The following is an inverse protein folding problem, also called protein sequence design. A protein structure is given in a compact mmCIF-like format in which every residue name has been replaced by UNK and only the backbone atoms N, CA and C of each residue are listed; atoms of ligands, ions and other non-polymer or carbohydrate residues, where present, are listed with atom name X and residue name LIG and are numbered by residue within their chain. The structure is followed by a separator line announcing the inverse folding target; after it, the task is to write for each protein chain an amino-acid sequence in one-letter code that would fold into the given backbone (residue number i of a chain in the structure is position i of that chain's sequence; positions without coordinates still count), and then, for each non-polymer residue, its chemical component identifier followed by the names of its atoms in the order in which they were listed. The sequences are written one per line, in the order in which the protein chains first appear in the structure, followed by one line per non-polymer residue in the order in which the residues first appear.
data_IF_858244809921
#
_entry.id   IF_858244809921
#
_cell.length_a   1.000
_cell.length_b   1.000
_cell.length_c   1.000
_cell.angle_alpha   90.00
_cell.angle_beta   90.00
_cell.angle_gamma   90.00
#
_symmetry.space_group_name_H-M   'P 1'
#
loop_
_entity.id
_entity.type
_entity.pdbx_description
1 polymer ?
#
# COMPACT_ATOMS: atom_id res chain seq x y z
N UNK A 1 -23.73 -25.02 30.89
CA UNK A 1 -23.08 -25.91 29.69
C UNK A 1 -22.30 -25.00 29.47
N UNK A 2 -21.38 -25.70 29.93
CA UNK A 2 -19.85 -24.46 29.83
C UNK A 2 -19.19 -24.77 28.41
N UNK A 3 -19.66 -23.74 27.56
CA UNK A 3 -18.60 -23.70 26.03
C UNK A 3 -17.23 -23.65 25.87
N UNK A 4 -16.64 -25.20 25.48
CA UNK A 4 -15.40 -25.23 25.70
C UNK A 4 -14.64 -24.31 24.08
N UNK A 5 -14.17 -23.54 24.36
CA UNK A 5 -13.79 -22.88 23.33
C UNK A 5 -12.32 -23.69 22.70
N UNK A 6 -12.35 -23.58 21.18
CA UNK A 6 -11.24 -24.47 20.57
C UNK A 6 -10.06 -23.73 20.78
N UNK A 7 -9.02 -24.31 21.20
CA UNK A 7 -7.60 -23.88 21.54
C UNK A 7 -7.03 -24.00 20.15
N UNK A 8 -6.95 -24.07 19.08
CA UNK A 8 -6.58 -23.40 18.14
C UNK A 8 -6.90 -23.04 17.24
N UNK A 9 -8.38 -22.10 17.70
CA UNK A 9 -8.78 -20.90 16.98
C UNK A 9 -8.29 -19.83 17.53
N UNK A 10 -8.14 -20.00 18.99
CA UNK A 10 -7.45 -19.03 20.39
C UNK A 10 -6.51 -18.42 19.69
N UNK A 11 -5.84 -19.46 19.32
CA UNK A 11 -4.03 -19.54 19.02
C UNK A 11 -3.64 -18.85 17.06
N UNK A 12 -4.92 -18.70 16.61
CA UNK A 12 -5.04 -18.40 15.36
C UNK A 12 -5.50 -16.95 14.98
N UNK A 13 -6.17 -16.32 16.39
CA UNK A 13 -6.47 -15.22 16.53
C UNK A 13 -5.76 -14.57 16.83
N UNK A 14 -4.97 -14.90 17.86
CA UNK A 14 -3.89 -14.14 18.62
C UNK A 14 -2.72 -13.59 17.55
N UNK A 15 -2.42 -14.65 16.34
CA UNK A 15 -1.90 -14.67 15.33
C UNK A 15 -2.29 -13.90 14.40
N UNK A 16 -3.69 -13.79 14.22
CA UNK A 16 -4.39 -12.90 13.26
C UNK A 16 -4.39 -11.25 14.14
N UNK A 17 -4.52 -11.16 15.38
CA UNK A 17 -4.06 -9.40 16.22
C UNK A 17 -2.42 -9.15 16.39
N UNK A 18 -1.62 -10.08 16.12
CA UNK A 18 -0.32 -9.77 15.98
C UNK A 18 0.29 -8.49 15.37
N UNK A 19 1.13 -7.65 15.77
CA UNK A 19 1.33 -6.95 14.61
C UNK A 19 2.30 -7.14 13.40
N UNK A 20 1.84 -6.42 12.55
CA UNK A 20 2.59 -7.17 10.76
C UNK A 20 3.81 -6.15 10.63
N UNK A 21 5.16 -7.31 10.75
CA UNK A 21 6.60 -7.07 10.63
C UNK A 21 6.99 -6.55 8.87
N UNK A 22 7.21 -5.32 9.06
CA UNK A 22 8.21 -4.51 7.94
C UNK A 22 9.78 -4.58 7.87
N UNK A 23 10.55 -5.14 7.10
CA UNK A 23 11.63 -5.37 6.87
C UNK A 23 12.39 -3.85 7.15
N UNK A 24 13.44 -3.52 8.00
CA UNK A 24 14.23 -2.39 8.15
C UNK A 24 15.37 -2.49 6.96
N UNK A 25 15.78 -1.16 6.57
CA UNK A 25 17.26 -1.47 6.02
C UNK A 25 18.71 -1.19 6.47
N UNK A 26 18.30 -1.15 7.71
CA UNK A 26 19.52 -1.83 9.21
C UNK A 26 19.31 -2.79 9.41
N UNK A 27 18.07 -2.92 9.56
CA UNK A 27 17.91 -4.72 10.42
C UNK A 27 17.65 -5.57 9.42
N UNK A 28 18.59 -6.57 9.45
CA UNK A 28 18.66 -7.71 8.18
C UNK A 28 17.51 -8.62 8.92
N UNK A 29 17.65 -8.12 10.40
CA UNK A 29 17.22 -9.30 11.72
C UNK A 29 16.04 -8.93 12.16
N UNK A 30 15.55 -7.72 12.67
CA UNK A 30 14.63 -7.06 13.20
C UNK A 30 13.86 -6.39 12.23
N UNK A 31 12.22 -7.11 12.73
CA UNK A 31 11.43 -6.00 11.28
C UNK A 31 10.63 -5.05 12.52
N UNK A 32 10.16 -4.12 12.04
CA UNK A 32 9.80 -2.81 12.28
C UNK A 32 8.01 -3.21 12.46
N UNK A 33 7.91 -3.24 13.72
CA UNK A 33 6.59 -3.51 14.15
C UNK A 33 5.36 -2.28 13.89
N UNK A 34 4.23 -2.85 13.23
CA UNK A 34 3.07 -2.28 12.72
C UNK A 34 1.91 -2.86 13.55
N UNK A 35 0.96 -2.26 14.05
CA UNK A 35 -0.26 -2.36 15.38
C UNK A 35 -1.23 -2.90 13.59
N UNK A 36 -2.01 -3.39 13.88
CA UNK A 36 -3.24 -3.67 12.79
C UNK A 36 -4.03 -2.55 13.40
N UNK A 37 -4.74 -1.93 14.38
CA UNK A 37 -4.97 -0.82 13.92
C UNK A 37 -4.63 0.20 13.09
N UNK A 38 -3.49 0.36 12.73
CA UNK A 38 -3.25 1.60 11.89
C UNK A 38 -3.28 0.90 10.39
N UNK A 39 -2.94 -0.06 10.13
CA UNK A 39 -3.86 -0.94 8.98
C UNK A 39 -5.24 -0.67 8.58
N UNK A 40 -5.58 -1.17 9.08
CA UNK A 40 -7.09 -0.49 9.42
C UNK A 40 -7.93 1.07 9.54
N UNK A 41 -6.96 1.65 9.67
CA UNK A 41 -7.31 3.34 9.92
C UNK A 41 -7.68 4.23 8.51
N UNK A 42 -8.96 3.93 8.09
CA UNK A 42 -9.63 4.43 7.11
C UNK A 42 -9.34 5.96 6.32
N UNK A 43 -8.53 6.65 7.54
CA UNK A 43 -8.30 8.17 7.30
C UNK A 43 -6.79 8.20 6.67
N UNK A 44 -6.29 6.96 6.71
CA UNK A 44 -4.74 6.73 6.52
C UNK A 44 -4.42 5.73 6.05
N UNK A 45 -4.34 5.35 4.46
CA UNK A 45 -4.35 3.90 3.46
C UNK A 45 -2.81 3.29 3.95
N UNK A 46 -2.41 3.31 5.28
CA UNK A 46 -0.93 2.85 5.28
C UNK A 46 -0.29 1.65 3.97
N UNK A 47 -1.21 0.82 3.96
CA UNK A 47 -0.77 -0.11 2.74
C UNK A 47 -0.16 0.82 1.28
N UNK A 48 -0.94 1.62 1.00
CA UNK A 48 -0.36 2.63 0.07
C UNK A 48 0.72 3.64 0.20
N UNK A 49 0.61 3.91 1.27
CA UNK A 49 2.18 4.45 1.94
C UNK A 49 3.20 3.78 2.14
N UNK A 50 3.15 2.85 2.55
CA UNK A 50 4.35 1.70 2.86
C UNK A 50 4.88 1.43 1.66
N UNK A 51 4.16 1.15 0.22
CA UNK A 51 4.17 0.47 -0.83
C UNK A 51 4.99 1.47 -1.65
N UNK A 52 4.51 2.45 -1.08
CA UNK A 52 4.95 4.27 -2.11
C UNK A 52 6.80 4.16 -1.32
N UNK A 53 6.34 4.11 -0.39
CA UNK A 53 8.13 4.77 0.42
C UNK A 53 8.46 3.25 0.47
N UNK A 54 8.53 1.69 -0.02
CA UNK A 54 9.54 1.34 -0.55
C UNK A 54 10.17 1.47 -2.15
N UNK A 55 8.79 2.20 -2.70
CA UNK A 55 9.07 2.35 -3.79
C UNK A 55 10.38 3.47 -4.19
N UNK A 56 10.37 4.10 -3.14
CA UNK A 56 11.07 5.40 -4.03
C UNK A 56 12.53 5.40 -2.95
N UNK A 57 12.20 4.73 -2.04
CA UNK A 57 13.82 4.41 -1.18
C UNK A 57 14.77 2.84 -2.35
N UNK A 58 13.67 2.43 -3.09
CA UNK A 58 14.61 1.65 -4.29
C UNK A 58 14.93 2.25 -5.36
N UNK A 59 14.18 3.83 -5.72
CA UNK A 59 14.56 4.33 -6.54
C UNK A 59 15.29 5.59 -6.73
N UNK A 60 16.16 5.71 -5.15
CA UNK A 60 16.99 5.98 -5.07
C UNK A 60 18.51 5.48 -4.92
N UNK A 61 18.54 3.70 -5.39
CA UNK A 61 19.58 3.62 -5.54
C UNK A 61 19.90 3.51 -6.92
N UNK A 62 21.24 4.24 -7.33
CA UNK A 62 21.64 3.55 -8.86
C UNK A 62 22.05 2.34 -9.20
N UNK A 63 20.88 2.02 -10.29
CA UNK A 63 21.19 0.40 -10.63
C UNK A 63 22.15 0.59 -11.68
N UNK A 64 23.47 1.36 -11.34
CA UNK A 64 24.28 1.70 -12.18
C UNK A 64 24.68 0.41 -12.63
N UNK A 65 25.36 0.09 -13.67
CA UNK A 65 25.70 -1.26 -14.40
C UNK A 65 25.08 -1.42 -15.77
N UNK A 66 24.47 -2.67 -15.89
CA UNK A 66 24.19 -2.75 -17.10
C UNK A 66 22.75 -2.87 -17.52
N UNK A 67 21.57 -2.40 -16.61
CA UNK A 67 20.13 -2.05 -16.88
C UNK A 67 20.51 -0.21 -17.11
N UNK A 68 19.81 0.34 -18.29
CA UNK A 68 19.13 1.36 -18.70
C UNK A 68 18.39 1.84 -17.39
N UNK A 69 18.48 3.32 -16.76
CA UNK A 69 17.72 3.77 -15.35
C UNK A 69 16.33 3.53 -15.78
N UNK A 70 15.73 3.88 -17.23
CA UNK A 70 14.08 3.90 -17.44
C UNK A 70 13.56 2.01 -16.87
N UNK A 71 15.10 1.12 -17.52
CA UNK A 71 14.32 0.04 -17.59
C UNK A 71 13.88 -0.66 -15.87
N UNK A 72 15.54 -0.28 -15.00
CA UNK A 72 15.42 -0.48 -13.97
C UNK A 72 14.24 0.28 -13.01
N UNK A 73 13.73 1.52 -13.41
CA UNK A 73 12.25 2.18 -12.48
C UNK A 73 11.49 1.57 -13.04
N UNK A 74 10.87 1.13 -14.35
CA UNK A 74 9.73 0.10 -14.25
C UNK A 74 9.78 -1.12 -13.81
N UNK A 75 10.75 -1.44 -13.87
CA UNK A 75 11.22 -2.71 -12.85
C UNK A 75 10.69 -2.65 -11.44
N UNK A 76 11.07 -1.99 -10.75
CA UNK A 76 10.94 -1.12 -9.47
C UNK A 76 9.11 -1.14 -9.19
N UNK A 77 8.91 -0.30 -10.20
CA UNK A 77 7.07 -0.04 -10.59
C UNK A 77 6.48 -1.31 -10.31
N UNK A 78 6.94 -2.50 -10.92
CA UNK A 78 5.51 -3.75 -11.46
C UNK A 78 6.07 -4.52 -10.05
N UNK A 79 7.39 -4.32 -9.12
CA UNK A 79 7.46 -4.80 -7.82
C UNK A 79 6.96 -4.27 -6.99
N UNK A 80 6.82 -3.59 -6.68
CA UNK A 80 6.34 -2.23 -5.90
C UNK A 80 4.43 -3.15 -6.19
N UNK A 81 4.09 -2.77 -7.30
CA UNK A 81 2.71 -3.23 -7.65
C UNK A 81 2.61 -4.50 -6.88
N UNK A 82 3.25 -5.45 -7.54
CA UNK A 82 3.04 -6.98 -6.80
C UNK A 82 3.10 -6.50 -5.16
N UNK A 83 3.72 -6.20 -4.63
CA UNK A 83 3.68 -5.69 -3.37
C UNK A 83 2.70 -5.32 -2.57
N UNK A 84 2.37 -3.96 -3.04
CA UNK A 84 0.99 -3.45 -2.61
C UNK A 84 -0.63 -4.72 -2.83
N UNK A 85 -0.57 -5.06 -3.95
CA UNK A 85 -1.26 -6.48 -3.91
C UNK A 85 -1.42 -7.45 -3.13
N UNK A 86 -0.12 -8.33 -2.78
CA UNK A 86 0.04 -9.05 -2.08
C UNK A 86 -0.27 -8.62 -0.61
N UNK A 87 0.06 -7.21 0.29
CA UNK A 87 -0.12 -6.23 1.07
C UNK A 87 -1.95 -6.57 1.26
N UNK A 88 -2.61 -6.36 0.06
CA UNK A 88 -4.32 -6.11 0.15
C UNK A 88 -4.75 -7.52 0.33
N UNK A 89 -4.06 -8.44 -0.40
CA UNK A 89 -4.40 -9.53 -0.24
C UNK A 89 -4.33 -10.04 1.23
N UNK A 90 -2.90 -9.67 1.74
CA UNK A 90 -2.94 -9.77 3.14
C UNK A 90 -4.16 -9.86 4.45
N UNK A 91 -4.19 -8.81 4.01
CA UNK A 91 -4.91 -7.69 4.80
C UNK A 91 -6.83 -7.78 4.60
N UNK A 92 -7.39 -8.71 3.43
CA UNK A 92 -8.17 -9.08 2.98
C UNK A 92 -8.75 -10.70 3.08
N UNK A 93 -7.64 -11.57 3.56
CA UNK A 93 -7.32 -12.46 4.04
C UNK A 93 -7.70 -12.79 5.70
N UNK A 94 -6.71 -11.91 6.38
CA UNK A 94 -6.65 -11.88 7.53
C UNK A 94 -8.31 -11.33 8.42
N UNK A 95 -8.63 -9.77 7.77
CA UNK A 95 -10.17 -9.41 7.94
C UNK A 95 -10.78 -10.42 7.91
N UNK A 96 -11.13 -11.11 7.21
CA UNK A 96 -12.44 -12.10 6.38
C UNK A 96 -12.05 -13.16 7.21
N UNK A 97 -10.85 -13.82 8.09
CA UNK A 97 -10.83 -14.82 8.31
C UNK A 97 -11.02 -14.31 9.62
N UNK A 98 -10.89 -13.25 10.61
CA UNK A 98 -11.10 -12.98 12.01
C UNK A 98 -12.68 -12.78 11.90
N UNK A 99 -13.61 -12.24 11.26
CA UNK A 99 -15.00 -11.95 11.30
C UNK A 99 -15.07 -13.57 11.33
N UNK A 100 -14.88 -14.53 10.19
CA UNK A 100 -16.04 -15.52 10.50
C UNK A 100 -15.08 -16.29 11.87
N UNK A 101 -14.31 -16.46 11.99
CA UNK A 101 -13.79 -17.12 13.29
C UNK A 101 -14.27 -17.05 14.44
N UNK A 102 -14.79 -15.46 14.76
CA UNK A 102 -15.66 -14.55 15.89
C UNK A 102 -16.37 -15.53 16.01
N UNK A 103 -17.60 -16.11 15.41
CA UNK A 103 -18.64 -16.44 14.92
C UNK A 103 -17.98 -18.19 15.50
N UNK A 104 -17.43 -18.66 15.18
CA UNK A 104 -16.86 -20.23 15.42
C UNK A 104 -15.94 -20.54 16.43
N UNK A 105 -15.66 -20.11 17.63
CA UNK A 105 -14.73 -20.33 18.80
C UNK A 105 -15.03 -21.12 19.48
N UNK A 106 -16.25 -21.64 19.16
CA UNK A 106 -16.77 -22.75 20.26
C UNK A 106 -17.28 -24.12 19.14
N UNK A 107 -16.56 -23.89 17.89
CA UNK A 107 -17.63 -25.04 16.42
C UNK A 107 -16.86 -26.59 17.28
N UNK A 108 -17.63 -27.42 16.96
CA UNK A 108 -17.44 -28.34 17.38
C UNK A 108 -16.84 -29.33 15.75
N UNK A 109 -17.04 -30.34 15.90
CA UNK A 109 -16.14 -31.25 14.55
C UNK A 109 -17.50 -31.78 13.78
N UNK A 110 -18.59 -32.42 14.51
CA UNK A 110 -20.14 -32.21 14.05
C UNK A 110 -20.54 -31.37 13.21
N UNK A 111 -20.28 -30.43 13.58
CA UNK A 111 -21.06 -28.68 12.91
C UNK A 111 -20.37 -28.82 11.61
N UNK A 112 -19.28 -29.98 11.35
CA UNK A 112 -18.84 -30.07 9.73
C UNK A 112 -19.36 -30.82 8.89
N UNK A 113 -20.29 -31.56 9.46
CA UNK A 113 -20.78 -32.50 9.12
C UNK A 113 -21.81 -31.96 7.78
N UNK A 114 -21.98 -30.87 7.88
CA UNK A 114 -22.71 -30.33 6.94
C UNK A 114 -22.55 -29.90 5.11
N UNK A 115 -20.69 -30.13 5.64
CA UNK A 115 -19.83 -29.78 4.74
C UNK A 115 -19.92 -31.58 3.64
N UNK A 116 -20.72 -32.36 4.52
CA UNK A 116 -19.85 -33.80 3.95
C UNK A 116 -21.45 -33.57 2.43
N UNK A 117 -22.52 -33.33 2.96
CA UNK A 117 -23.77 -33.56 2.15
C UNK A 117 -23.78 -32.27 1.32
N UNK A 118 -23.41 -31.17 1.67
CA UNK A 118 -23.48 -30.14 0.77
C UNK A 118 -22.11 -30.21 0.02
N UNK A 119 -21.25 -30.24 0.41
CA UNK A 119 -19.78 -30.84 -0.44
C UNK A 119 -20.06 -31.77 -1.60
N UNK A 120 -20.81 -32.80 -1.22
CA UNK A 120 -21.22 -33.72 -2.65
C UNK A 120 -21.75 -33.12 -3.86
N UNK A 121 -22.75 -32.49 -2.94
CA UNK A 121 -24.00 -31.34 -4.35
C UNK A 121 -22.74 -30.58 -4.71
N UNK A 122 -21.91 -29.62 -4.01
CA UNK A 122 -21.28 -28.52 -4.39
C UNK A 122 -20.04 -29.32 -5.26
N UNK A 123 -18.79 -30.51 -4.73
CA UNK A 123 -17.91 -31.13 -5.44
C UNK A 123 -18.02 -31.96 -7.10
N UNK A 124 -19.43 -32.58 -7.12
CA UNK A 124 -19.48 -32.46 -8.22
C UNK A 124 -19.82 -31.55 -9.44
N UNK A 125 -21.14 -30.57 -8.57
CA UNK A 125 -21.04 -29.32 -9.63
C UNK A 125 -19.79 -28.41 -9.67
N UNK A 126 -18.73 -28.43 -8.96
CA UNK A 126 -18.06 -27.60 -8.46
C UNK A 126 -16.44 -28.12 -9.45
N UNK A 127 -16.18 -29.63 -9.16
CA UNK A 127 -15.10 -30.43 -9.46
C UNK A 127 -14.96 -30.52 -11.02
N UNK A 128 -15.51 -30.52 -11.65
CA UNK A 128 -16.43 -30.44 -12.96
C UNK A 128 -16.25 -28.97 -13.72
N UNK A 129 -16.75 -28.10 -12.92
CA UNK A 129 -16.98 -26.54 -13.51
C UNK A 129 -15.41 -26.15 -13.47
N UNK A 130 -14.84 -26.07 -12.22
CA UNK A 130 -13.96 -24.90 -11.63
C UNK A 130 -12.32 -25.64 -11.24
N UNK A 131 -12.28 -26.74 -11.55
CA UNK A 131 -10.89 -27.43 -11.79
C UNK A 131 -9.88 -26.26 -12.04
N UNK A 132 -10.04 -25.40 -13.11
CA UNK A 132 -8.82 -24.17 -13.29
C UNK A 132 -9.76 -23.48 -12.76
N UNK A 133 -10.87 -22.94 -12.65
CA UNK A 133 -11.11 -21.34 -12.52
C UNK A 133 -11.53 -20.71 -10.91
N UNK A 134 -9.99 -20.49 -10.72
CA UNK A 134 -9.94 -19.42 -9.81
C UNK A 134 -11.56 -18.10 -9.34
N UNK A 135 -12.07 -17.78 -10.52
CA UNK A 135 -12.59 -16.71 -10.19
C UNK A 135 -14.45 -17.71 -9.91
N UNK A 136 -14.30 -18.57 -10.27
CA UNK A 136 -15.66 -18.96 -9.40
C UNK A 136 -15.74 -19.69 -7.79
N UNK A 137 -14.78 -19.44 -7.32
CA UNK A 137 -14.27 -19.77 -5.90
C UNK A 137 -14.75 -18.59 -5.11
N UNK A 138 -14.27 -17.26 -6.08
CA UNK A 138 -14.24 -15.96 -5.53
C UNK A 138 -16.35 -15.66 -5.44
N UNK A 139 -16.56 -16.23 -6.75
CA UNK A 139 -17.60 -15.83 -6.71
C UNK A 139 -18.81 -16.85 -6.14
N UNK A 140 -18.70 -17.97 -5.42
CA UNK A 140 -18.96 -18.74 -4.59
C UNK A 140 -18.88 -17.88 -3.61
N UNK A 141 -17.46 -17.84 -2.80
CA UNK A 141 -17.41 -16.90 -1.91
C UNK A 141 -18.31 -15.60 -1.58
N UNK A 142 -18.28 -14.97 -2.82
CA UNK A 142 -19.43 -13.85 -2.96
C UNK A 142 -20.90 -14.10 -2.14
N UNK A 143 -21.42 -15.38 -3.02
CA UNK A 143 -22.89 -16.06 -2.73
C UNK A 143 -22.87 -15.78 -1.42
N UNK A 144 -21.91 -16.87 -0.66
CA UNK A 144 -22.18 -17.15 0.83
C UNK A 144 -22.46 -15.91 2.09
N UNK A 145 -22.23 -15.03 1.14
CA UNK A 145 -22.22 -13.30 2.44
C UNK A 145 -23.93 -12.89 1.44
N UNK A 146 -24.68 -13.74 0.28
CA UNK A 146 -25.54 -13.07 0.69
C UNK A 146 -26.96 -13.24 1.54
N UNK A 147 -27.94 -12.92 1.94
CA UNK A 147 -28.91 -13.59 2.67
C UNK A 147 -29.55 -14.69 1.89
N UNK A 148 -30.10 -15.74 2.59
CA UNK A 148 -31.23 -16.65 2.17
C UNK A 148 -30.35 -17.85 1.19
N UNK A 149 -30.96 -19.05 0.95
CA UNK A 149 -30.36 -19.79 0.41
C UNK A 149 -29.16 -19.94 0.02
N UNK A 150 -28.41 -20.62 -0.46
CA UNK A 150 -26.88 -20.82 -1.44
C UNK A 150 -27.18 -21.83 -2.18
N UNK A 151 -27.46 -21.51 -3.56
CA UNK A 151 -27.59 -22.62 -4.51
C UNK A 151 -28.71 -23.59 -4.62
N UNK A 152 -30.35 -22.86 -3.72
CA UNK A 152 -30.92 -23.68 -3.22
C UNK A 152 -31.23 -24.26 -1.94
N UNK A 153 -29.82 -24.63 -1.58
CA UNK A 153 -29.51 -24.87 0.27
C UNK A 153 -29.68 -24.04 1.20
N UNK A 154 -30.51 -24.02 2.61
CA UNK A 154 -30.51 -23.87 3.26
C UNK A 154 -29.88 -23.76 4.43
N UNK A 155 -28.61 -22.58 4.63
CA UNK A 155 -27.47 -22.73 5.19
C UNK A 155 -27.67 -21.83 6.33
N UNK A 156 -27.58 -22.19 7.66
CA UNK A 156 -27.61 -21.19 8.54
C UNK A 156 -26.04 -19.96 8.51
N UNK A 157 -25.93 -19.05 8.98
CA UNK A 157 -24.69 -17.74 9.18
C UNK A 157 -23.72 -18.82 9.54
N UNK A 158 -23.53 -19.67 10.44
CA UNK A 158 -22.76 -20.64 11.16
C UNK A 158 -22.11 -21.27 10.24
N UNK A 159 -22.86 -21.74 9.32
CA UNK A 159 -22.50 -23.06 8.27
C UNK A 159 -21.83 -21.92 7.10
N UNK A 160 -22.92 -20.86 6.94
CA UNK A 160 -21.76 -20.42 5.88
C UNK A 160 -20.33 -19.77 6.23
N UNK A 161 -20.30 -19.14 7.64
CA UNK A 161 -19.03 -18.68 8.08
C UNK A 161 -17.74 -19.67 7.90
N UNK A 162 -18.18 -20.91 8.55
CA UNK A 162 -17.32 -22.36 7.91
C UNK A 162 -17.07 -22.54 6.58
N UNK A 163 -17.89 -22.12 5.98
CA UNK A 163 -17.53 -22.49 4.35
C UNK A 163 -17.13 -21.60 3.82
N UNK A 164 -17.48 -20.35 4.18
CA UNK A 164 -16.66 -18.87 4.13
C UNK A 164 -14.71 -19.05 4.11
N UNK A 165 -14.62 -19.93 5.49
CA UNK A 165 -13.15 -20.25 6.07
C UNK A 165 -12.50 -21.25 5.11
N UNK A 166 -13.45 -22.06 4.83
CA UNK A 166 -12.90 -23.34 3.89
C UNK A 166 -12.57 -22.71 2.57
N UNK A 167 -13.42 -22.21 2.46
CA UNK A 167 -12.98 -20.80 0.51
C UNK A 167 -11.89 -20.45 0.70
N UNK A 168 -12.31 -19.68 1.68
CA UNK A 168 -11.15 -18.65 1.77
C UNK A 168 -9.24 -19.40 1.45
N UNK A 169 -9.09 -20.46 2.45
CA UNK A 169 -7.90 -21.59 2.17
C UNK A 169 -7.97 -21.72 1.31
N UNK A 170 -9.12 -22.45 0.05
CA UNK A 170 -8.82 -22.73 -1.07
C UNK A 170 -8.18 -21.65 -2.06
N UNK A 171 -8.55 -20.39 -1.72
CA UNK A 171 -8.49 -19.84 -3.01
C UNK A 171 -7.17 -18.73 -2.66
N UNK A 172 -6.84 -19.13 -1.46
CA UNK A 172 -5.18 -18.67 -1.22
C UNK A 172 -4.27 -19.35 -1.36
N UNK A 173 -4.06 -21.15 -0.91
CA UNK A 173 -3.94 -22.50 -1.05
C UNK A 173 -2.97 -22.31 -2.71
N UNK A 174 -4.63 -21.76 -3.95
CA UNK A 174 -3.93 -21.69 -5.06
C UNK A 174 -2.83 -20.97 -5.63
N UNK A 175 -2.37 -19.90 -4.59
CA UNK A 175 -1.47 -18.85 -5.34
C UNK A 175 -0.07 -19.24 -4.39
N UNK A 176 0.12 -20.09 -3.77
CA UNK A 176 1.39 -20.79 -2.99
C UNK A 176 1.39 -22.77 -3.80
N UNK A 177 0.71 -22.72 -3.99
CA UNK A 177 0.27 -24.43 -4.69
C UNK A 177 1.57 -25.16 -5.36
N UNK A 178 1.93 -24.35 -6.16
CA UNK A 178 3.33 -25.28 -6.81
C UNK A 178 4.66 -24.93 -6.41
N UNK A 179 4.53 -24.32 -5.27
CA UNK A 179 6.09 -24.17 -4.20
C UNK A 179 6.19 -24.57 -2.87
N UNK A 180 4.84 -24.71 -2.08
CA UNK A 180 4.99 -24.96 -0.96
C UNK A 180 4.00 -26.25 -0.36
N UNK A 181 3.39 -26.81 -1.13
CA UNK A 181 2.18 -27.42 -1.13
C UNK A 181 2.43 -28.74 -2.20
N UNK A 182 3.35 -28.80 -2.41
CA UNK A 182 4.41 -29.94 -3.39
C UNK A 182 3.27 -32.01 -3.28
N UNK A 183 3.45 -31.74 -1.73
CA UNK A 183 3.20 -33.08 -0.80
C UNK A 183 1.48 -32.77 -0.83
N UNK A 184 0.84 -31.97 -1.38
CA UNK A 184 -0.50 -31.92 -1.02
C UNK A 184 -1.60 -31.91 -2.46
N UNK A 185 -1.69 -33.29 -2.94
CA UNK A 185 -1.77 -33.25 -4.49
C UNK A 185 -3.44 -31.92 -3.96
N UNK A 186 -3.48 -31.40 -5.54
CA UNK A 186 -4.46 -30.29 -5.33
C UNK A 186 -6.09 -30.71 -5.65
N UNK A 187 -6.57 -32.10 -5.72
CA UNK A 187 -7.80 -32.79 -6.06
C UNK A 187 -8.36 -32.88 -4.30
N UNK A 188 -7.01 -32.36 -3.11
CA UNK A 188 -7.83 -32.97 -1.73
C UNK A 188 -8.02 -31.75 -0.86
N UNK A 189 -8.00 -30.60 -1.29
CA UNK A 189 -7.75 -29.27 -0.25
C UNK A 189 -9.46 -28.84 -0.11
N UNK A 190 -10.58 -28.97 -0.99
CA UNK A 190 -11.81 -28.96 -0.85
C UNK A 190 -12.50 -30.31 0.58
N UNK A 191 -11.40 -30.80 1.00
CA UNK A 191 -11.91 -32.04 1.30
C UNK A 191 -10.97 -31.99 2.77
N UNK A 192 -10.03 -31.51 3.29
CA UNK A 192 -9.56 -31.34 4.42
C UNK A 192 -11.14 -30.97 5.36
N UNK A 193 -11.82 -31.99 6.12
CA UNK A 193 -12.61 -31.94 6.82
C UNK A 193 -12.61 -31.82 8.31
N UNK A 194 -11.36 -31.58 8.87
CA UNK A 194 -11.29 -31.35 10.18
C UNK A 194 -10.93 -29.91 10.66
N UNK A 195 -11.50 -29.09 11.31
CA UNK A 195 -10.98 -27.90 11.76
C UNK A 195 -9.32 -27.59 11.97
N UNK A 196 -9.25 -28.23 12.35
CA UNK A 196 -7.45 -28.66 12.84
C UNK A 196 -7.09 -28.68 11.82
N UNK A 197 -7.12 -29.78 10.30
CA UNK A 197 -6.48 -28.98 9.14
C UNK A 197 -6.79 -27.41 8.69
N UNK A 198 -7.99 -27.39 9.10
CA UNK A 198 -8.23 -25.62 8.37
C UNK A 198 -7.38 -24.76 9.29
N UNK A 199 -7.56 -24.74 10.30
CA UNK A 199 -6.19 -23.98 10.95
C UNK A 199 -4.97 -23.78 10.49
N UNK A 200 -4.60 -24.91 10.18
CA UNK A 200 -2.88 -25.25 9.98
C UNK A 200 -2.79 -24.39 8.37
N UNK A 201 -4.10 -24.81 7.57
CA UNK A 201 -4.17 -24.67 6.17
C UNK A 201 -3.85 -22.56 6.70
N UNK A 202 -4.57 -22.00 7.15
CA UNK A 202 -5.10 -20.35 7.07
C UNK A 202 -3.04 -20.33 7.81
N UNK A 203 -2.65 -20.95 8.85
CA UNK A 203 -1.61 -20.28 9.47
C UNK A 203 -0.46 -20.64 8.62
N UNK A 204 0.00 -21.69 7.51
CA UNK A 204 0.70 -21.85 6.77
C UNK A 204 0.46 -20.95 5.21
N UNK A 205 -0.82 -20.17 5.32
CA UNK A 205 -0.98 -19.32 3.99
C UNK A 205 -0.23 -18.00 4.98
N UNK A 206 -0.62 -17.44 5.82
CA UNK A 206 0.12 -16.31 6.49
C UNK A 206 1.39 -16.36 6.23
N UNK A 207 2.08 -17.72 6.90
CA UNK A 207 3.53 -17.70 7.19
C UNK A 207 4.01 -17.18 5.36
N UNK A 208 3.35 -18.12 4.49
CA UNK A 208 3.60 -17.63 3.25
C UNK A 208 3.53 -16.59 2.46
N UNK A 209 2.55 -15.85 2.87
CA UNK A 209 2.57 -14.38 2.74
C UNK A 209 3.76 -13.90 3.01
N UNK A 210 3.84 -13.77 4.63
CA UNK A 210 4.73 -12.74 5.41
C UNK A 210 6.21 -13.17 4.61
N UNK A 211 6.43 -14.42 4.56
CA UNK A 211 7.79 -14.99 3.72
C UNK A 211 7.57 -14.29 1.90
N UNK A 212 6.85 -14.23 1.15
CA UNK A 212 7.02 -13.49 -0.11
C UNK A 212 6.97 -12.21 -0.18
N UNK A 213 5.99 -11.38 1.32
CA UNK A 213 6.28 -9.98 1.64
C UNK A 213 7.80 -9.81 1.54
N UNK A 214 8.46 -10.41 2.95
CA UNK A 214 9.99 -9.90 3.33
C UNK A 214 11.11 -10.27 2.43
N UNK A 215 11.34 -11.23 1.18
CA UNK A 215 11.25 -11.30 0.23
C UNK A 215 11.22 -10.20 -1.22
N UNK A 216 10.20 -9.58 -1.11
CA UNK A 216 9.87 -8.30 -1.78
C UNK A 216 10.36 -7.50 -1.30
N UNK A 217 10.18 -7.14 -0.10
CA UNK A 217 11.20 -5.91 0.83
C UNK A 217 12.54 -5.70 0.59
N UNK A 218 13.15 -7.18 1.05
CA UNK A 218 14.59 -7.34 0.85
C UNK A 218 14.78 -6.78 -0.64
N UNK A 219 13.95 -7.74 -1.74
CA UNK A 219 14.75 -7.36 -3.50
C UNK A 219 14.43 -5.80 -3.27
N UNK A 220 13.75 -5.15 -2.94
CA UNK A 220 13.49 -3.58 -3.24
C UNK A 220 14.52 -2.60 -2.33
N UNK A 221 15.05 -3.47 -1.11
CA UNK A 221 16.04 -2.70 0.03
C UNK A 221 17.24 -2.83 -0.59
N UNK A 222 17.82 -4.32 -1.07
CA UNK A 222 19.08 -4.73 -1.47
C UNK A 222 19.48 -4.59 -3.06
N UNK A 223 18.31 -4.16 -3.71
CA UNK A 223 18.25 -3.98 -5.15
C UNK A 223 19.69 -3.99 -5.81
N UNK A 224 19.82 -5.26 -6.47
CA UNK A 224 21.31 -5.01 -7.24
C UNK A 224 20.75 -5.93 -8.93
N UNK A 225 21.57 -5.68 -10.12
CA UNK A 225 21.27 -5.94 -11.54
C UNK A 225 20.95 -7.57 -11.53
N UNK A 226 21.54 -8.45 -10.45
CA UNK A 226 21.19 -9.68 -10.27
C UNK A 226 20.09 -10.04 -9.78
N UNK A 227 19.71 -9.45 -8.77
CA UNK A 227 17.92 -9.50 -8.22
C UNK A 227 17.29 -9.23 -9.38
N UNK A 228 17.04 -8.31 -9.95
CA UNK A 228 16.27 -7.44 -11.23
C UNK A 228 16.22 -8.67 -12.10
N UNK A 229 17.25 -9.54 -12.53
CA UNK A 229 16.89 -10.03 -13.43
C UNK A 229 16.28 -11.84 -12.95
N UNK A 230 16.34 -11.93 -11.78
CA UNK A 230 15.68 -12.63 -10.78
C UNK A 230 13.85 -12.33 -10.88
N UNK A 231 13.54 -11.23 -10.29
CA UNK A 231 12.44 -10.74 -10.45
C UNK A 231 11.46 -10.68 -11.83
N UNK A 232 12.61 -10.68 -12.87
CA UNK A 232 11.55 -10.27 -13.92
C UNK A 232 11.05 -11.93 -14.41
N UNK A 233 11.57 -13.08 -13.94
CA UNK A 233 11.06 -14.54 -13.86
C UNK A 233 10.00 -14.96 -13.14
N UNK A 234 9.84 -13.76 -12.49
CA UNK A 234 8.76 -14.47 -11.28
C UNK A 234 7.41 -13.97 -11.91
N UNK A 235 6.77 -13.78 -13.05
CA UNK A 235 6.09 -13.02 -13.70
C UNK A 235 4.37 -13.70 -13.46
N UNK A 236 4.12 -14.71 -13.65
CA UNK A 236 3.27 -16.13 -12.79
C UNK A 236 2.47 -15.35 -11.98
N UNK A 237 3.29 -15.52 -10.85
CA UNK A 237 2.94 -15.23 -9.53
C UNK A 237 2.15 -13.68 -9.11
N UNK A 238 2.65 -12.50 -10.11
CA UNK A 238 2.51 -11.39 -9.90
C UNK A 238 1.44 -11.48 -10.40
N UNK A 239 1.31 -11.73 -11.70
CA UNK A 239 0.15 -11.56 -12.25
C UNK A 239 -1.47 -12.44 -11.60
N UNK A 240 -1.36 -13.82 -11.00
CA UNK A 240 -2.55 -14.29 -10.50
C UNK A 240 -2.82 -13.25 -9.12
N UNK A 241 -1.99 -12.81 -8.40
CA UNK A 241 -2.08 -12.01 -7.01
C UNK A 241 -3.22 -10.66 -7.71
N UNK A 242 -2.31 -9.89 -8.88
CA UNK A 242 -3.53 -8.58 -9.21
C UNK A 242 -4.19 -9.25 -9.96
N UNK A 243 -4.86 -10.40 -10.12
CA UNK A 243 -6.31 -10.96 -11.00
C UNK A 243 -7.02 -10.95 -9.44
N UNK A 244 -6.43 -11.73 -8.71
CA UNK A 244 -7.66 -12.21 -7.20
C UNK A 244 -7.66 -10.31 -6.86
N UNK A 245 -6.26 -9.23 -6.66
CA UNK A 245 -7.63 -7.80 -5.99
C UNK A 245 -8.01 -7.71 -7.05
N UNK A 246 -8.35 -7.56 -8.29
CA UNK A 246 -9.34 -7.22 -8.99
C UNK A 246 -10.56 -7.72 -9.01
N UNK A 247 -10.57 -9.17 -9.06
CA UNK A 247 -12.07 -9.85 -8.72
C UNK A 247 -12.56 -9.68 -7.44
N UNK A 248 -11.63 -8.99 -6.28
CA UNK A 248 -12.45 -9.05 -4.81
C UNK A 248 -12.81 -7.43 -5.25
N UNK A 249 -12.60 -6.29 -6.02
CA UNK A 249 -12.59 -5.31 -6.07
C UNK A 249 -13.58 -5.31 -7.31
N UNK A 250 -13.79 -5.69 -8.09
CA UNK A 250 -14.84 -6.41 -9.20
C UNK A 250 -16.36 -6.85 -8.30
N UNK A 251 -15.78 -7.59 -7.69
CA UNK A 251 -17.45 -8.65 -6.67
C UNK A 251 -17.40 -7.50 -5.16
N UNK A 252 -17.09 -6.71 -4.78
CA UNK A 252 -17.14 -5.85 -3.66
C UNK A 252 -17.22 -6.68 -2.34
N UNK A 253 -15.81 -7.09 -2.47
CA UNK A 253 -16.00 -7.90 -1.52
C UNK A 253 -14.87 -7.04 -0.37
N UNK A 254 -13.76 -6.62 -1.15
CA UNK A 254 -13.06 -5.48 0.03
C UNK A 254 -12.80 -4.12 -0.92
N UNK A 255 -13.41 -2.86 -0.50
CA UNK A 255 -13.41 -2.17 -0.88
C UNK A 255 -11.81 -1.32 -0.59
N UNK A 256 -10.41 -1.89 -1.20
CA UNK A 256 -9.19 -1.40 -1.18
C UNK A 256 -9.55 0.22 -1.47
N UNK A 257 -8.32 0.83 -1.13
CA UNK A 257 -8.62 2.34 -0.62
C UNK A 257 -8.04 3.10 -1.98
N UNK A 258 -8.66 3.47 -2.72
CA UNK A 258 -8.66 3.33 -4.69
C UNK A 258 -7.46 4.58 -4.41
N UNK A 259 -6.28 4.43 -5.53
CA UNK A 259 -5.15 4.81 -5.41
C UNK A 259 -4.89 6.25 -5.87
N UNK A 260 -5.86 6.86 -5.27
CA UNK A 260 -6.26 8.27 -6.08
C UNK A 260 -5.27 9.47 -5.54
N UNK A 261 -5.02 9.55 -4.06
CA UNK A 261 -4.38 10.80 -3.94
C UNK A 261 -2.57 10.34 -2.90
N UNK A 262 -2.57 8.86 -2.96
CA UNK A 262 -1.31 8.81 -1.82
C UNK A 262 0.01 9.20 -2.67
N UNK A 263 0.71 9.26 -2.24
CA UNK A 263 2.06 10.26 -2.62
C UNK A 263 3.12 9.77 -1.82
N UNK A 264 4.14 8.97 -2.07
CA UNK A 264 5.23 9.53 -0.82
C UNK A 264 6.62 10.18 -1.73
N UNK A 265 7.42 10.75 -1.47
CA UNK A 265 8.59 11.04 -1.95
C UNK A 265 10.06 11.60 -1.03
N UNK A 266 11.27 11.26 -1.81
CA UNK A 266 11.93 11.68 -0.71
C UNK A 266 13.45 12.60 -1.35
N UNK A 267 14.47 12.81 -0.97
CA UNK A 267 15.05 13.54 -1.20
C UNK A 267 16.65 13.58 -0.11
N UNK A 268 17.33 12.97 -0.51
CA UNK A 268 18.47 12.60 0.05
C UNK A 268 19.81 13.97 0.06
N UNK A 269 19.63 14.56 0.63
CA UNK A 269 20.89 16.06 0.44
C UNK A 269 21.60 16.92 1.87
N UNK A 270 22.85 17.02 1.49
CA UNK A 270 23.58 17.82 2.86
C UNK A 270 23.17 16.50 4.11
N UNK A 271 23.41 15.20 4.06
CA UNK A 271 23.58 14.45 4.70
C UNK A 271 22.28 14.18 5.63
N UNK A 272 21.49 14.81 5.20
CA UNK A 272 19.55 14.88 5.83
C UNK A 272 19.36 14.30 4.73
N UNK A 273 17.98 12.95 4.93
CA UNK A 273 17.16 12.41 4.04
C UNK A 273 15.39 13.45 4.64
N UNK A 274 14.98 14.21 3.51
CA UNK A 274 14.05 14.59 3.22
C UNK A 274 12.85 13.58 2.88
N UNK A 275 11.78 13.84 3.77
CA UNK A 275 10.82 12.67 3.52
C UNK A 275 9.37 13.54 3.59
N UNK A 276 8.11 13.01 2.77
CA UNK A 276 7.19 13.41 2.36
C UNK A 276 6.27 12.80 2.37
N UNK A 277 4.86 12.54 2.99
CA UNK A 277 3.71 11.99 2.07
C UNK A 277 2.66 13.07 1.86
N UNK A 278 1.75 12.71 0.84
CA UNK A 278 0.83 13.68 0.38
C UNK A 278 -0.30 13.25 1.27
N UNK A 279 -1.37 14.38 1.60
CA UNK A 279 -2.26 14.12 2.55
C UNK A 279 -1.90 14.16 4.03
N UNK A 280 -0.65 14.61 4.61
CA UNK A 280 -0.08 14.34 5.77
C UNK A 280 0.56 15.04 6.00
N UNK A 281 -0.43 16.36 6.52
CA UNK A 281 0.35 18.18 6.55
C UNK A 281 0.33 18.70 7.58
N UNK A 282 0.29 17.97 8.83
CA UNK A 282 -0.33 18.53 9.90
C UNK A 282 1.59 18.94 10.68
N UNK A 283 1.77 20.40 10.90
CA UNK A 283 2.60 20.84 10.91
C UNK A 283 3.36 20.36 12.24
N UNK A 284 3.21 19.53 13.23
CA UNK A 284 3.42 19.08 14.66
C UNK A 284 4.09 17.56 14.02
N UNK A 285 3.83 17.62 12.86
CA UNK A 285 4.57 15.82 12.53
C UNK A 285 5.60 15.73 12.67
N UNK A 286 6.92 15.01 13.49
CA UNK A 286 8.29 15.32 13.14
C UNK A 286 9.08 13.37 12.93
N UNK A 287 9.94 13.77 12.48
CA UNK A 287 10.68 12.46 11.99
C UNK A 287 11.33 11.88 13.40
N UNK A 288 10.83 11.03 14.24
CA UNK A 288 11.44 10.31 15.30
C UNK A 288 10.71 8.81 15.07
N UNK A 289 11.71 8.00 15.86
CA UNK A 289 11.86 6.50 16.07
C UNK A 289 10.19 6.43 17.04
N UNK A 290 10.39 6.48 18.42
CA UNK A 290 9.40 6.44 19.28
C UNK A 290 8.59 7.12 19.26
N UNK A 291 7.40 6.61 19.24
CA UNK A 291 6.14 7.46 19.45
C UNK A 291 5.50 7.05 20.69
N UNK A 292 5.24 7.95 21.74
CA UNK A 292 4.23 7.77 23.10
C UNK A 292 2.59 6.93 22.15
N UNK A 293 2.25 6.14 22.92
CA UNK A 293 0.65 5.61 22.75
C UNK A 293 -0.03 6.39 22.49
N UNK A 294 -0.14 7.86 22.79
CA UNK A 294 -1.10 9.04 23.05
C UNK A 294 -0.53 9.48 21.26
N UNK A 295 0.29 9.03 20.67
CA UNK A 295 0.20 10.05 19.32
C UNK A 295 -0.84 9.53 18.12
N UNK A 296 -1.03 10.47 17.45
CA UNK A 296 -1.96 10.11 16.19
C UNK A 296 -1.27 9.66 15.26
N UNK A 297 -2.57 8.44 14.92
CA UNK A 297 -1.43 7.82 13.82
C UNK A 297 -1.06 8.67 12.68
N UNK A 298 -1.09 9.27 12.01
CA UNK A 298 -0.65 10.01 10.88
C UNK A 298 1.16 10.52 11.47
N UNK A 299 0.98 10.92 13.43
CA UNK A 299 2.55 11.10 13.60
C UNK A 299 3.19 9.07 13.54
N UNK A 300 2.79 8.39 13.88
CA UNK A 300 2.93 6.51 14.14
C UNK A 300 3.32 6.35 12.93
N UNK A 301 2.77 6.87 11.72
CA UNK A 301 2.81 6.30 10.42
C UNK A 301 4.12 6.65 10.52
N UNK A 302 4.93 7.86 10.24
CA UNK A 302 6.03 8.60 9.98
C UNK A 302 6.84 8.22 10.80
N UNK A 303 6.67 7.70 11.84
CA UNK A 303 7.93 7.47 12.90
C UNK A 303 8.00 5.81 12.63
N UNK A 304 7.09 5.04 12.22
CA UNK A 304 7.17 3.69 11.51
C UNK A 304 8.06 3.59 10.45
N UNK A 305 8.22 4.76 9.24
CA UNK A 305 8.98 5.25 7.73
C UNK A 305 10.19 5.25 8.55
N UNK A 306 10.31 6.32 9.97
CA UNK A 306 11.82 6.44 10.20
C UNK A 306 12.64 5.51 10.51
N UNK A 307 11.68 4.67 11.34
CA UNK A 307 12.12 2.96 12.00
C UNK A 307 12.37 2.29 11.49
N UNK A 308 11.95 2.30 10.15
CA UNK A 308 12.00 1.35 9.07
C UNK A 308 13.21 1.99 7.67
N UNK A 309 13.84 3.10 7.95
CA UNK A 309 14.72 3.43 7.08
C UNK A 309 16.01 3.30 7.68
N UNK A 310 16.20 3.58 8.85
CA UNK A 310 17.52 2.43 9.59
C UNK A 310 18.73 4.30 9.58
N UNK A 311 18.27 5.37 9.01
CA UNK A 311 19.51 6.41 8.71
C UNK A 311 19.03 7.35 10.27
N UNK A 312 20.05 7.66 10.30
CA UNK A 312 20.37 8.60 11.52
C UNK A 312 20.47 10.29 11.37
N UNK A 313 19.57 10.76 10.13
CA UNK A 313 19.06 12.38 10.01
C UNK A 313 18.23 11.98 8.63
N UNK A 314 17.08 11.87 9.37
CA UNK A 314 15.55 11.81 8.52
C UNK A 314 14.86 13.81 9.16
N UNK A 315 13.93 14.21 7.80
CA UNK A 315 13.76 15.36 8.17
C UNK A 315 12.28 14.97 7.77
N UNK A 316 11.20 14.91 8.37
CA UNK A 316 9.77 15.38 7.76
C UNK A 316 9.30 16.52 7.06
N UNK A 317 9.31 16.51 6.03
CA UNK A 317 8.91 17.86 5.14
C UNK A 317 7.07 18.03 5.13
N UNK A 318 6.49 18.90 6.18
CA UNK A 318 5.27 19.60 5.90
C UNK A 318 5.21 20.62 5.27
N UNK A 319 3.72 20.97 4.68
CA UNK A 319 3.85 22.24 3.78
C UNK A 319 4.26 23.48 4.82
N UNK A 320 5.48 24.11 3.90
CA UNK A 320 5.90 25.60 4.62
C UNK A 320 4.96 26.73 4.04
N UNK A 321 5.19 27.89 4.74
CA UNK A 321 4.45 28.80 4.38
C UNK A 321 5.22 29.54 3.21
N UNK A 322 6.19 29.38 2.86
CA UNK A 322 6.55 29.94 1.61
C UNK A 322 6.42 28.77 0.47
N UNK A 323 6.00 28.04 0.64
CA UNK A 323 5.63 26.60 -0.06
C UNK A 323 4.92 27.78 -1.53
N UNK A 324 4.90 27.26 -2.92
CA UNK A 324 4.65 28.26 -3.92
C UNK A 324 3.61 27.11 -4.65
N UNK A 325 2.34 27.93 -5.32
CA UNK A 325 1.38 27.35 -6.40
C UNK A 325 1.88 27.87 -7.22
N UNK A 326 2.76 27.42 -8.73
CA UNK A 326 2.98 28.58 -9.44
C UNK A 326 1.55 28.39 -10.70
N UNK A 327 1.46 29.92 -11.06
CA UNK A 327 0.58 29.86 -12.51
C UNK A 327 1.18 29.74 -13.74
N UNK A 328 0.54 29.86 -14.47
CA UNK A 328 1.15 30.02 -16.09
C UNK A 328 2.12 31.56 -15.74
N UNK A 329 3.11 31.47 -16.51
CA UNK A 329 3.83 32.61 -16.93
C UNK A 329 4.50 32.87 -15.69
N UNK A 330 5.20 31.99 -14.75
CA UNK A 330 5.90 32.20 -13.69
C UNK A 330 5.72 33.12 -12.27
N UNK A 331 4.18 33.38 -12.36
CA UNK A 331 3.50 34.21 -11.12
C UNK A 331 3.09 33.25 -10.19
N UNK A 332 2.96 33.22 -8.75
CA UNK A 332 2.87 32.78 -8.34
C UNK A 332 2.28 33.01 -6.38
N UNK A 333 1.71 32.30 -6.05
CA UNK A 333 1.32 32.56 -4.79
C UNK A 333 1.40 31.65 -3.51
N UNK A 334 2.28 32.30 -2.30
CA UNK A 334 2.64 30.97 -1.06
C UNK A 334 1.46 30.58 -0.33
N UNK A 335 1.68 29.53 0.32
CA UNK A 335 0.85 29.02 1.60
C UNK A 335 -0.05 29.77 2.69
N UNK A 336 1.17 31.14 2.64
CA UNK A 336 0.70 31.52 3.94
C UNK A 336 -0.62 32.78 2.90
N UNK A 337 -0.15 33.23 1.91
CA UNK A 337 -1.78 33.76 1.08
C UNK A 337 -2.71 33.15 1.00
N UNK A 338 -2.70 31.50 0.93
CA UNK A 338 -3.65 30.75 0.62
C UNK A 338 -4.37 30.57 1.85
N UNK A 339 -3.70 30.30 3.35
CA UNK A 339 -4.28 30.50 4.54
C UNK A 339 -4.99 31.44 4.80
N UNK A 340 -4.60 32.74 4.50
CA UNK A 340 -5.02 33.86 4.69
C UNK A 340 -6.29 34.30 3.72
N UNK A 341 -6.27 33.40 2.59
CA UNK A 341 -7.90 33.15 1.61
C UNK A 341 -9.00 32.24 2.46
N UNK A 342 -8.99 31.48 3.32
CA UNK A 342 -9.72 30.48 3.46
C UNK A 342 -10.62 29.95 2.39
N UNK A 343 -9.59 29.62 1.32
CA UNK A 343 -9.88 29.03 0.12
C UNK A 343 -10.22 27.60 0.75
N UNK A 344 -11.33 26.49 0.16
CA UNK A 344 -11.10 25.30 0.02
C UNK A 344 -9.91 24.62 -1.08
N UNK A 345 -9.58 25.02 -1.43
CA UNK A 345 -8.38 24.47 -2.85
C UNK A 345 -7.36 24.31 -2.76
N UNK A 346 -6.95 23.62 -1.47
CA UNK A 346 -5.59 22.78 -0.18
C UNK A 346 -4.83 22.06 -1.96
N UNK A 347 -5.37 21.30 -2.67
CA UNK A 347 -4.48 21.11 -3.91
C UNK A 347 -3.18 21.49 -3.93
N UNK A 348 -3.75 22.63 -4.52
CA UNK A 348 -2.05 23.64 -4.79
C UNK A 348 -1.35 23.26 -4.18
N UNK A 349 -1.40 22.58 -2.57
CA UNK A 349 0.16 22.67 -2.08
C UNK A 349 0.17 21.74 -1.39
N UNK A 350 -0.64 20.66 -1.46
CA UNK A 350 -0.19 19.05 -0.92
C UNK A 350 0.69 18.27 -1.52
N UNK A 351 1.33 18.07 -2.81
CA UNK A 351 1.76 17.86 -3.52
C UNK A 351 3.30 17.71 -2.92
N UNK A 352 3.82 16.58 -2.53
CA UNK A 352 5.40 16.16 -2.64
C UNK A 352 6.37 16.77 -2.99
N UNK A 353 6.32 17.13 -4.04
CA UNK A 353 7.33 17.43 -5.05
C UNK A 353 7.36 19.17 -4.69
N UNK A 354 6.17 19.89 -4.45
CA UNK A 354 6.00 20.85 -4.35
C UNK A 354 6.80 21.65 -2.50
N UNK A 355 6.47 20.28 -1.88
CA UNK A 355 6.88 20.49 -0.10
C UNK A 355 8.35 20.29 -0.60
N UNK A 356 9.02 19.28 -1.14
CA UNK A 356 10.26 19.16 -0.91
C UNK A 356 11.32 20.18 -1.87
N UNK A 357 10.22 20.85 -2.73
CA UNK A 357 11.21 22.30 -3.83
C UNK A 357 10.91 23.09 -2.43
N UNK A 358 10.19 23.63 -1.78
CA UNK A 358 10.28 24.31 -0.87
C UNK A 358 11.35 24.56 0.45
N UNK A 359 11.47 22.99 1.01
CA UNK A 359 12.28 22.87 1.52
C UNK A 359 13.67 22.91 0.92
N UNK A 360 14.19 22.52 -0.23
CA UNK A 360 15.49 22.37 -1.10
C UNK A 360 15.63 24.01 -1.15
N UNK A 361 14.55 25.17 -1.48
CA UNK A 361 14.85 26.21 -1.62
C UNK A 361 15.25 27.22 -0.51
N UNK A 362 14.76 26.48 1.03
CA UNK A 362 14.78 26.94 2.45
C UNK A 362 16.24 26.62 2.45
N UNK A 363 16.71 25.58 2.49
CA UNK A 363 18.24 25.28 2.68
C UNK A 363 19.13 26.35 2.30
N UNK A 364 19.16 26.99 1.16
CA UNK A 364 20.04 28.13 0.97
C UNK A 364 21.40 27.69 0.33
N UNK A 365 21.47 26.81 -0.42
CA UNK A 365 22.65 26.44 -1.28
C UNK A 365 23.37 26.72 -1.45
N UNK A 366 24.88 26.47 -1.68
CA UNK A 366 26.14 27.20 -1.54
C UNK A 366 26.04 27.59 -3.69
N UNK A 367 26.27 26.46 -3.64
CA UNK A 367 26.26 26.17 -5.09
C UNK A 367 25.49 25.53 -6.34
N UNK A 368 24.91 25.82 -7.66
CA UNK A 368 23.98 25.18 -8.11
C UNK A 368 24.08 23.25 -8.54
N UNK A 369 23.63 22.64 -8.09
CA UNK A 369 23.48 21.11 -7.79
C UNK A 369 22.07 20.55 -8.49
N UNK A 370 21.88 19.27 -9.36
CA UNK A 370 20.96 18.72 -9.28
C UNK A 370 20.37 17.68 -8.88
N UNK A 371 19.68 17.69 -7.80
CA UNK A 371 18.66 17.22 -7.34
C UNK A 371 18.23 16.13 -7.28
N UNK A 372 18.00 14.62 -7.30
CA UNK A 372 17.63 13.79 -7.48
C UNK A 372 15.99 13.71 -6.85
N UNK A 373 15.10 13.66 -7.08
CA UNK A 373 13.91 13.61 -6.67
C UNK A 373 12.69 11.88 -6.99
N UNK A 374 13.29 11.03 -6.39
CA UNK A 374 12.70 9.98 -6.12
C UNK A 374 11.30 10.16 -5.97
N UNK A 375 9.94 10.04 -6.49
CA UNK A 375 8.60 10.19 -6.48
C UNK A 375 7.77 8.79 -7.00
N UNK A 376 6.52 8.07 -5.88
CA UNK A 376 6.10 7.50 -6.47
C UNK A 376 5.17 7.36 -8.09
N UNK A 377 4.72 8.32 -8.02
CA UNK A 377 3.86 8.83 -9.37
C UNK A 377 4.55 10.12 -9.97
N UNK A 378 4.41 9.79 -11.42
CA UNK A 378 4.71 10.80 -11.87
C UNK A 378 4.13 12.45 -12.17
N UNK A 379 5.19 13.36 -11.51
CA UNK A 379 4.23 14.76 -11.43
C UNK A 379 3.29 15.22 -12.21
N UNK A 380 2.13 15.39 -11.00
CA UNK A 380 0.79 16.07 -12.26
C UNK A 380 1.19 17.54 -12.65
N UNK A 381 0.45 18.40 -13.15
CA UNK A 381 0.35 19.23 -14.38
C UNK A 381 0.73 20.33 -13.41
N UNK A 382 0.30 20.48 -11.94
CA UNK A 382 0.98 21.41 -11.29
C UNK A 382 2.66 21.43 -10.82
N UNK A 383 3.01 20.39 -10.25
CA UNK A 383 4.25 19.48 -10.12
C UNK A 383 4.80 20.01 -11.41
N UNK A 384 4.82 19.40 -12.67
CA UNK A 384 5.34 19.99 -13.50
C UNK A 384 5.76 20.98 -13.88
N UNK A 385 4.61 21.99 -13.63
CA UNK A 385 4.58 23.63 -13.87
C UNK A 385 5.77 23.78 -12.52
N UNK A 386 5.65 23.83 -11.88
CA UNK A 386 7.04 24.12 -10.32
C UNK A 386 8.20 23.41 -11.05
N UNK A 387 8.59 22.12 -11.23
CA UNK A 387 9.90 21.56 -11.28
C UNK A 387 10.07 22.54 -12.60
N UNK A 388 9.43 22.30 -13.95
CA UNK A 388 9.80 23.70 -14.72
C UNK A 388 10.47 24.97 -14.57
N UNK A 389 9.28 25.82 -13.58
CA UNK A 389 9.82 26.88 -13.03
C UNK A 389 11.26 27.18 -12.54
N UNK A 390 11.23 26.06 -11.58
CA UNK A 390 12.21 26.24 -10.66
C UNK A 390 13.24 25.82 -11.78
N UNK A 391 13.60 24.59 -11.88
CA UNK A 391 14.64 24.41 -13.53
C UNK A 391 15.28 25.78 -14.47
N UNK A 392 14.30 26.12 -14.81
CA UNK A 392 14.42 27.86 -15.68
C UNK A 392 15.14 28.93 -14.62
N UNK A 393 15.12 28.60 -13.62
CA UNK A 393 15.16 29.87 -12.90
C UNK A 393 16.93 30.03 -13.12
N UNK A 394 17.20 31.34 -14.01
CA UNK A 394 18.89 31.62 -13.81
C UNK A 394 19.66 31.35 -12.48
N UNK A 395 19.14 32.72 -11.82
CA UNK A 395 19.72 32.72 -10.41
C UNK A 395 19.21 31.68 -9.18
N UNK A 396 18.77 30.52 -10.05
CA UNK A 396 18.19 29.27 -8.78
C UNK A 396 19.53 28.54 -8.74
N UNK A 397 19.47 28.12 -7.48
CA UNK A 397 20.60 27.43 -7.26
C UNK A 397 20.92 25.84 -7.14
N UNK A 398 19.40 25.17 -7.50
CA UNK A 398 19.63 24.03 -7.73
C UNK A 398 18.38 23.73 -9.37
N UNK A 399 18.54 22.32 -9.79
CA UNK A 399 17.75 21.72 -10.66
C UNK A 399 17.18 20.66 -9.89
N UNK A 400 16.17 20.06 -10.15
CA UNK A 400 15.52 19.03 -9.61
C UNK A 400 15.61 18.29 -11.32
N UNK A 401 15.76 16.80 -11.15
CA UNK A 401 15.89 15.40 -11.70
C UNK A 401 14.53 14.70 -11.17
N UNK A 402 13.60 14.47 -11.80
CA UNK A 402 12.73 13.61 -11.64
C UNK A 402 12.88 11.69 -11.70
N UNK A 403 12.98 10.97 -10.46
CA UNK A 403 13.04 9.53 -10.87
C UNK A 403 11.69 9.00 -10.31
N UNK A 404 11.08 8.40 -11.54
CA UNK A 404 9.79 7.43 -11.15
C UNK A 404 9.58 6.39 -11.80
N UNK A 405 8.90 5.18 -11.33
CA UNK A 405 8.78 4.22 -12.04
C UNK A 405 8.07 4.14 -13.71
N UNK A 406 7.42 5.45 -14.11
CA UNK A 406 6.89 4.91 -14.95
C UNK A 406 6.02 6.38 -15.25
N UNK A 407 5.66 7.00 -16.29
CA UNK A 407 4.58 7.88 -16.68
C UNK A 407 3.59 7.72 -16.74
N UNK A 408 2.57 8.04 -16.29
CA UNK A 408 0.96 7.46 -16.00
C UNK A 408 0.35 8.50 -17.14
N UNK A 409 -0.82 8.05 -17.67
CA UNK A 409 -1.63 8.86 -18.80
C UNK A 409 -2.65 9.92 -17.74
N UNK A 410 -2.61 9.58 -16.19
CA UNK A 410 -3.53 10.21 -15.39
C UNK A 410 -3.29 11.83 -15.69
N UNK A 411 -4.13 12.66 -16.32
CA UNK A 411 -3.67 13.91 -16.45
C UNK A 411 -4.72 14.71 -15.50
N UNK A 412 -4.40 15.80 -14.63
CA UNK A 412 -5.54 16.53 -13.66
C UNK A 412 -6.91 16.69 -15.04
N UNK A 413 -7.96 16.95 -14.64
CA UNK A 413 -8.70 17.30 -15.54
C UNK A 413 -8.81 18.91 -15.34
N UNK A 414 -8.63 18.97 -17.26
CA UNK A 414 -8.31 20.39 -17.44
C UNK A 414 -9.74 21.40 -16.63
N UNK A 415 -10.51 21.24 -16.07
CA UNK A 415 -11.59 22.24 -15.44
C UNK A 415 -11.20 22.09 -14.10
N UNK A 416 -10.59 21.09 -13.33
CA UNK A 416 -9.80 21.12 -12.03
C UNK A 416 -8.73 22.27 -12.02
N UNK A 417 -7.72 22.20 -13.14
CA UNK A 417 -6.71 22.69 -13.35
C UNK A 417 -6.75 24.72 -13.64
N UNK A 418 -8.13 25.11 -14.20
CA UNK A 418 -8.69 26.01 -14.58
C UNK A 418 -9.54 26.92 -12.96
N UNK A 419 -9.78 25.82 -12.25
CA UNK A 419 -10.57 26.19 -11.16
C UNK A 419 -9.09 26.48 -10.06
N UNK A 420 -8.57 26.29 -9.64
CA UNK A 420 -7.18 26.04 -9.30
C UNK A 420 -6.47 27.73 -9.43
N UNK A 421 -6.26 27.65 -10.71
CA UNK A 421 -5.29 28.90 -11.40
C UNK A 421 -6.48 29.96 -11.14
N UNK A 422 -7.72 30.16 -11.51
CA UNK A 422 -8.49 31.12 -10.75
C UNK A 422 -8.99 31.28 -9.61
N UNK A 423 -8.81 30.81 -8.59
CA UNK A 423 -8.91 30.86 -7.21
C UNK A 423 -6.96 31.35 -7.15
N UNK A 424 -5.68 31.02 -7.30
CA UNK A 424 -4.90 31.74 -7.40
C UNK A 424 -5.09 32.68 -8.05
N UNK A 425 -4.96 32.68 -8.98
CA UNK A 425 -5.32 34.31 -9.45
C UNK A 425 -6.42 35.48 -8.69
N UNK A 426 -6.87 35.11 -7.84
CA UNK A 426 -8.09 35.90 -7.04
C UNK A 426 -7.02 35.82 -5.68
N UNK A 427 -6.70 35.32 -5.08
CA UNK A 427 -5.80 34.82 -3.86
C UNK A 427 -4.75 36.44 -4.34
N UNK A 428 -4.01 35.85 -5.33
CA UNK A 428 -2.81 36.73 -5.90
C UNK A 428 -3.09 38.35 -5.94
N UNK A 429 -4.66 38.78 -6.31
CA UNK A 429 -4.80 40.11 -6.56
C UNK A 429 -5.04 40.66 -5.09
N UNK A 430 -6.19 39.61 -4.09
CA UNK A 430 -6.34 39.86 -3.18
C UNK A 430 -5.46 40.11 -1.37
N UNK A 431 -4.04 39.61 -2.02
CA UNK A 431 -2.73 39.55 -0.75
C UNK A 431 -1.91 39.70 -1.72
N UNK A 432 -1.74 40.68 -2.32
CA UNK A 432 -0.66 40.77 -2.98
C UNK A 432 1.11 40.90 -2.08
N UNK A 433 1.99 39.93 -2.68
CA UNK A 433 3.42 39.96 -2.11
C UNK A 433 3.85 41.44 -2.21
N UNK A 434 3.93 41.28 -0.29
CA UNK A 434 4.96 42.65 -0.10
C UNK A 434 6.03 43.17 -0.86
N UNK A 435 6.30 44.28 -1.75
CA UNK A 435 6.97 44.48 -2.75
C UNK A 435 8.40 44.84 -1.40
N UNK A 436 9.29 43.65 -1.83
CA UNK A 436 10.60 44.02 -0.58
C UNK A 436 10.76 45.82 -1.41
N UNK A 437 10.91 46.99 -0.59
CA UNK A 437 11.94 48.02 -0.80
C UNK A 437 13.37 47.76 -0.95
#
# INVERSE_FOLDING_TARGET
MDRKENKSILELKEKLNSPWLFLGQDKESRGVEVDKELILDTNLDFINVVTDFYTVEALHKNVGGRLKEKSANKIIGETSNYYGDLLRLKFFYEDELSNNLERLEDVTEEELDFLEESLLFLSDYYYYRYRRNWEGLFDLYKRTKTKGSLDGIDLTERQKSILRVCLLNNIYALLFHRRHFLDFAFPYYLFFRDWKSQIKISEKILFMIDMDKTGIESNLFFLNTQVLNRILIGSKKKHIVSQFCKKIEELNLANFINKKNNCYASVRLNNTHYITINGLNDKDIKAIITTNKKASNKQKVVSILVEILGVGNVEYVSIDKKTKYYLKYGKDITYEQFEKSKSRENRMFTCCERKLISKIDSIGLGKKITVKMPVTKYPCEFCSRAIKITNRKKTGKFKIKIKSPKKDNRCLNKKDINKMDECAKMISKKFPKSRKK
#
